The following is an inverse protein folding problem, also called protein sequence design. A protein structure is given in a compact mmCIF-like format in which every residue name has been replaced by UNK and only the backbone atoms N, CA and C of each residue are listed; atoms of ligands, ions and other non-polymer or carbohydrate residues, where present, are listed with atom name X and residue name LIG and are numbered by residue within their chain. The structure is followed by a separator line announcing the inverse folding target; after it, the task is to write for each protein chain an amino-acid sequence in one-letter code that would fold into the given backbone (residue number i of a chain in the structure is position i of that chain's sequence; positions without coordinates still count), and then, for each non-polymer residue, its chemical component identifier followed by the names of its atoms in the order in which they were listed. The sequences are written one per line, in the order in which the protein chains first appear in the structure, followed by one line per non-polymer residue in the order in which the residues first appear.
data_IF_576299050397
#
_entry.id   IF_576299050397
#
_cell.length_a   1.000
_cell.length_b   1.000
_cell.length_c   1.000
_cell.angle_alpha   90.00
_cell.angle_beta   90.00
_cell.angle_gamma   90.00
#
_symmetry.space_group_name_H-M   'P 1'
#
loop_
_entity.id
_entity.type
_entity.pdbx_description
1 polymer ?
#
# COMPACT_ATOMS: atom_id res chain seq x y z
N UNK A 1 10.87 -22.40 26.09
CA UNK A 1 10.86 -21.76 27.16
C UNK A 1 10.12 -20.62 26.68
N UNK A 2 8.82 -20.68 27.14
CA UNK A 2 7.70 -19.38 26.32
C UNK A 2 7.60 -18.81 27.83
N UNK A 3 7.97 -17.37 27.26
CA UNK A 3 7.69 -16.08 28.47
C UNK A 3 6.27 -16.65 29.59
N UNK A 4 6.62 -16.50 30.84
CA UNK A 4 5.38 -16.28 32.21
C UNK A 4 4.25 -15.56 31.93
N UNK A 5 4.53 -14.11 31.23
CA UNK A 5 3.98 -13.60 30.81
C UNK A 5 3.31 -13.62 30.09
N UNK A 6 3.08 -14.15 28.92
CA UNK A 6 2.51 -14.90 27.81
C UNK A 6 0.79 -15.42 28.57
N UNK A 7 0.88 -15.87 29.55
CA UNK A 7 -0.05 -17.10 30.15
C UNK A 7 -1.06 -16.17 31.12
N UNK A 8 -0.85 -14.91 31.64
CA UNK A 8 -1.99 -14.14 32.68
C UNK A 8 -2.64 -13.62 32.21
N UNK A 9 -2.60 -13.13 30.58
CA UNK A 9 -3.86 -11.95 30.21
C UNK A 9 -4.68 -12.90 28.87
N UNK A 10 -4.42 -13.98 28.37
CA UNK A 10 -5.59 -15.04 28.02
C UNK A 10 -6.08 -16.17 28.18
N UNK A 11 -6.78 -16.96 29.12
CA UNK A 11 -7.43 -17.89 29.43
C UNK A 11 -7.48 -19.16 28.64
N UNK A 12 -7.85 -20.23 28.47
CA UNK A 12 -7.59 -21.48 27.37
C UNK A 12 -8.95 -21.26 26.72
N UNK A 13 -9.94 -20.31 26.50
CA UNK A 13 -11.16 -20.30 26.25
C UNK A 13 -11.38 -18.84 25.10
N UNK A 14 -10.81 -19.40 24.15
CA UNK A 14 -11.31 -19.09 22.46
C UNK A 14 -12.76 -19.07 22.47
N UNK A 15 -13.92 -18.66 22.56
CA UNK A 15 -15.18 -19.17 23.18
C UNK A 15 -15.54 -19.20 21.43
N UNK A 16 -15.12 -18.72 20.41
CA UNK A 16 -15.41 -18.85 19.01
C UNK A 16 -14.19 -19.90 18.52
N UNK A 17 -14.69 -20.76 16.99
CA UNK A 17 -13.89 -20.92 16.61
C UNK A 17 -14.39 -20.84 15.27
N UNK A 18 -13.14 -20.48 14.13
CA UNK A 18 -13.00 -20.56 12.98
C UNK A 18 -13.55 -21.98 12.08
N UNK A 19 -14.68 -22.63 11.24
CA UNK A 19 -14.90 -23.68 10.69
C UNK A 19 -13.70 -22.95 9.41
N UNK A 20 -12.97 -24.51 9.36
CA UNK A 20 -12.02 -24.75 7.99
C UNK A 20 -12.99 -24.72 6.36
N UNK A 21 -13.84 -24.42 6.74
CA UNK A 21 -14.62 -24.56 4.85
C UNK A 21 -15.20 -23.26 4.57
N UNK A 22 -16.44 -23.13 5.70
CA UNK A 22 -16.72 -21.55 5.24
C UNK A 22 -16.09 -20.27 6.13
N UNK A 23 -15.26 -21.02 6.58
CA UNK A 23 -14.65 -19.53 7.93
C UNK A 23 -15.65 -18.66 8.51
N UNK A 24 -16.64 -19.15 8.78
CA UNK A 24 -17.45 -18.33 9.63
C UNK A 24 -17.08 -18.79 10.77
N UNK A 25 -17.02 -17.53 11.88
CA UNK A 25 -16.59 -17.87 13.86
C UNK A 25 -17.89 -18.19 13.68
N UNK A 26 -17.51 -18.93 14.93
CA UNK A 26 -19.05 -19.85 15.60
C UNK A 26 -18.59 -19.72 16.88
N UNK A 27 -19.23 -20.41 17.87
CA UNK A 27 -19.01 -20.55 19.50
C UNK A 27 -18.92 -22.35 19.63
N UNK A 28 -17.47 -21.98 20.17
CA UNK A 28 -16.58 -23.77 20.45
C UNK A 28 -17.48 -24.55 21.02
N UNK A 29 -18.98 -25.35 20.32
CA UNK A 29 -19.85 -26.00 21.22
C UNK A 29 -20.28 -27.28 20.39
N UNK A 30 -20.43 -28.10 20.54
CA UNK A 30 -21.11 -29.62 20.03
C UNK A 30 -22.22 -28.72 19.15
N UNK A 31 -22.82 -27.37 19.49
CA UNK A 31 -23.86 -27.60 18.23
C UNK A 31 -23.69 -27.03 17.02
N UNK A 32 -22.62 -26.58 17.44
CA UNK A 32 -22.29 -25.75 15.99
C UNK A 32 -21.12 -26.29 15.43
N UNK A 33 -20.10 -27.32 16.01
CA UNK A 33 -19.34 -28.26 15.60
C UNK A 33 -19.77 -29.65 15.63
N UNK A 34 -19.29 -30.70 14.84
CA UNK A 34 -19.49 -31.64 15.05
C UNK A 34 -18.47 -32.84 15.92
N UNK A 35 -18.45 -33.86 16.46
CA UNK A 35 -17.35 -34.84 17.04
C UNK A 35 -16.19 -34.62 15.84
N UNK A 36 -15.13 -34.59 16.37
CA UNK A 36 -14.06 -34.58 15.27
C UNK A 36 -12.69 -34.92 16.17
N UNK A 37 -11.75 -34.70 14.99
CA UNK A 37 -10.50 -35.52 16.05
C UNK A 37 -9.36 -33.94 16.12
N UNK A 38 -9.75 -33.07 16.32
CA UNK A 38 -9.07 -31.90 16.94
C UNK A 38 -9.04 -31.80 18.55
N UNK A 39 -7.81 -31.00 19.10
CA UNK A 39 -7.57 -31.09 20.43
C UNK A 39 -8.54 -30.83 21.19
N UNK A 40 -9.59 -30.04 21.00
CA UNK A 40 -11.27 -30.03 21.68
C UNK A 40 -12.26 -31.05 21.24
N UNK A 41 -11.83 -32.12 20.61
CA UNK A 41 -12.88 -33.24 20.13
C UNK A 41 -14.11 -32.95 19.23
N UNK A 42 -13.86 -31.46 19.02
CA UNK A 42 -14.70 -31.05 17.45
C UNK A 42 -14.08 -31.05 16.60
N UNK A 43 -14.82 -30.85 15.25
CA UNK A 43 -14.75 -30.96 13.54
C UNK A 43 -13.79 -29.61 13.68
N UNK A 44 -12.80 -29.84 12.83
CA UNK A 44 -12.82 -28.22 12.00
C UNK A 44 -13.30 -27.48 11.29
N UNK A 45 -14.67 -28.25 11.05
CA UNK A 45 -15.57 -27.04 10.34
C UNK A 45 -17.06 -27.59 10.65
N UNK A 46 -17.73 -26.60 10.61
CA UNK A 46 -19.41 -26.55 11.39
C UNK A 46 -20.10 -27.49 10.89
N UNK A 47 -20.95 -27.89 11.38
CA UNK A 47 -22.64 -28.61 11.79
C UNK A 47 -22.81 -28.37 10.04
N UNK A 48 -23.10 -27.19 9.44
CA UNK A 48 -23.47 -27.08 8.29
C UNK A 48 -22.67 -27.61 7.02
N UNK A 49 -21.26 -27.34 7.41
CA UNK A 49 -20.70 -27.83 6.18
C UNK A 49 -20.55 -29.30 6.66
N UNK A 50 -20.51 -30.04 7.12
CA UNK A 50 -20.43 -31.37 7.71
C UNK A 50 -21.36 -32.22 6.74
N UNK A 51 -22.72 -31.26 6.94
CA UNK A 51 -23.90 -31.93 6.53
C UNK A 51 -23.84 -32.32 5.11
N UNK A 52 -23.20 -30.79 4.01
CA UNK A 52 -22.88 -30.52 3.13
C UNK A 52 -22.25 -31.44 2.52
N UNK A 53 -21.03 -32.02 3.01
CA UNK A 53 -19.77 -32.83 3.02
C UNK A 53 -20.44 -34.20 2.97
N UNK A 54 -21.41 -34.79 3.98
CA UNK A 54 -22.19 -36.07 4.16
C UNK A 54 -23.08 -36.16 2.98
N UNK A 55 -23.77 -35.15 2.28
CA UNK A 55 -24.44 -35.52 1.41
C UNK A 55 -23.91 -35.20 -0.50
N UNK A 56 -22.50 -34.50 -0.01
CA UNK A 56 -21.96 -35.35 -1.27
C UNK A 56 -21.20 -35.97 -1.26
N UNK A 57 -20.72 -37.03 -0.45
CA UNK A 57 -20.15 -38.14 -0.55
C UNK A 57 -21.35 -39.44 -0.86
N UNK A 58 -22.54 -38.73 -0.72
CA UNK A 58 -23.94 -40.22 -1.15
C UNK A 58 -24.52 -40.22 -2.93
N UNK A 59 -23.87 -39.05 -3.61
CA UNK A 59 -24.25 -38.49 -4.54
C UNK A 59 -22.95 -38.23 -5.59
N UNK A 60 -22.49 -39.29 -6.08
CA UNK A 60 -21.10 -38.90 -6.68
C UNK A 60 -21.32 -38.70 -8.28
N UNK A 61 -22.12 -38.56 -8.94
CA UNK A 61 -22.44 -37.74 -9.85
C UNK A 61 -22.68 -36.37 -10.07
N UNK A 62 -23.07 -35.45 -8.22
CA UNK A 62 -22.80 -34.42 -8.61
C UNK A 62 -21.55 -33.31 -8.29
N UNK A 63 -21.03 -34.12 -7.52
CA UNK A 63 -19.45 -33.39 -7.37
C UNK A 63 -18.80 -32.63 -8.14
N UNK A 64 -18.41 -32.86 -9.25
CA UNK A 64 -18.16 -31.94 -10.37
C UNK A 64 -18.89 -30.46 -10.59
N UNK A 65 -19.96 -30.61 -10.37
CA UNK A 65 -21.30 -29.63 -11.17
C UNK A 65 -20.79 -28.16 -9.68
N UNK A 66 -20.76 -28.49 -8.71
CA UNK A 66 -20.97 -27.97 -7.20
C UNK A 66 -19.68 -27.74 -6.99
N UNK A 67 -18.54 -28.61 -7.17
CA UNK A 67 -17.17 -27.44 -7.39
C UNK A 67 -16.69 -26.54 -8.30
N UNK A 68 -17.36 -26.56 -9.24
CA UNK A 68 -17.48 -25.87 -10.44
C UNK A 68 -18.85 -24.41 -9.93
N UNK A 69 -19.37 -25.01 -8.70
CA UNK A 69 -20.36 -23.62 -8.78
C UNK A 69 -19.56 -23.09 -7.86
N UNK A 70 -18.41 -23.22 -6.75
CA UNK A 70 -17.82 -22.35 -5.59
C UNK A 70 -16.86 -22.16 -6.34
N UNK A 71 -16.53 -22.05 -8.01
CA UNK A 71 -15.15 -21.37 -8.68
C UNK A 71 -16.26 -20.49 -9.50
N UNK A 72 -17.54 -20.17 -9.85
CA UNK A 72 -18.10 -19.62 -10.51
C UNK A 72 -18.85 -18.24 -9.61
N UNK A 73 -18.49 -18.47 -8.68
CA UNK A 73 -18.02 -17.19 -7.95
C UNK A 73 -16.92 -15.99 -9.00
N UNK A 74 -17.44 -15.46 -9.47
CA UNK A 74 -17.14 -14.73 -10.30
C UNK A 74 -16.87 -12.81 -9.78
N UNK A 75 -15.88 -11.93 -9.74
CA UNK A 75 -15.80 -10.76 -9.50
C UNK A 75 -15.32 -9.97 -10.72
N UNK A 76 -15.40 -8.44 -10.73
CA UNK A 76 -14.72 -7.73 -11.69
C UNK A 76 -13.78 -7.32 -10.75
N UNK A 77 -12.49 -7.19 -11.55
CA UNK A 77 -11.49 -6.35 -11.29
C UNK A 77 -11.64 -5.14 -11.67
N UNK A 78 -11.17 -4.22 -10.11
CA UNK A 78 -11.36 -2.97 -10.54
C UNK A 78 -9.89 -2.24 -11.20
N UNK A 79 -8.84 -2.85 -11.08
CA UNK A 79 -7.60 -2.62 -12.11
C UNK A 79 -7.72 -2.84 -13.62
N UNK A 80 -8.57 -4.75 -14.32
CA UNK A 80 -7.85 -4.22 -15.66
C UNK A 80 -10.10 -4.30 -16.28
N UNK A 81 -11.24 -3.79 -15.39
CA UNK A 81 -12.41 -4.16 -15.58
C UNK A 81 -12.87 -5.38 -15.90
N UNK A 82 -12.12 -6.76 -15.92
CA UNK A 82 -12.54 -8.06 -16.45
C UNK A 82 -13.25 -8.79 -15.40
N UNK A 83 -13.86 -9.15 -15.83
CA UNK A 83 -14.84 -10.53 -14.45
C UNK A 83 -13.99 -11.51 -14.84
N UNK A 84 -13.21 -11.72 -13.38
CA UNK A 84 -12.27 -12.99 -12.56
C UNK A 84 -13.14 -13.98 -11.90
N UNK A 85 -12.51 -15.68 -11.72
CA UNK A 85 -13.29 -15.82 -11.03
C UNK A 85 -12.12 -15.45 -9.98
N UNK A 86 -13.08 -15.49 -8.57
CA UNK A 86 -12.15 -14.99 -7.24
C UNK A 86 -10.99 -15.71 -7.23
N UNK A 87 -10.65 -17.08 -7.80
CA UNK A 87 -9.18 -17.90 -7.12
C UNK A 87 -8.14 -16.61 -8.18
N UNK A 88 -8.05 -15.77 -8.75
CA UNK A 88 -7.51 -14.73 -9.66
C UNK A 88 -7.36 -13.66 -8.94
N UNK A 89 -7.90 -13.40 -7.18
CA UNK A 89 -7.93 -12.63 -6.63
C UNK A 89 -7.13 -13.05 -5.17
N UNK A 90 -6.37 -12.02 -4.19
CA UNK A 90 -5.67 -12.42 -3.19
C UNK A 90 -6.60 -12.23 -1.98
N UNK A 91 -5.90 -12.70 -0.82
CA UNK A 91 -7.35 -12.66 0.37
C UNK A 91 -7.18 -11.14 0.99
N UNK A 92 -8.36 -11.11 1.61
CA UNK A 92 -8.16 -9.28 2.31
C UNK A 92 -9.69 -9.54 3.13
N UNK A 93 -8.96 -9.38 4.54
CA UNK A 93 -9.83 -8.86 5.86
C UNK A 93 -10.73 -8.03 5.35
N UNK A 94 -10.62 -6.76 4.82
CA UNK A 94 -10.96 -6.01 4.68
C UNK A 94 -12.43 -5.39 3.56
N UNK A 95 -12.09 -6.90 2.68
CA UNK A 95 -13.65 -6.50 1.31
C UNK A 95 -14.47 -7.65 2.27
N UNK A 96 -15.66 -7.89 2.14
CA UNK A 96 -17.00 -8.24 2.13
C UNK A 96 -16.85 -9.87 2.04
N UNK A 97 -16.42 -10.02 0.65
CA UNK A 97 -15.89 -11.42 -0.34
C UNK A 97 -14.95 -11.94 -0.11
N UNK A 98 -13.56 -11.49 0.98
CA UNK A 98 -12.35 -11.72 1.45
C UNK A 98 -11.64 -11.94 0.68
N UNK A 99 -12.02 -11.01 -0.75
CA UNK A 99 -10.67 -11.00 -1.72
C UNK A 99 -10.46 -9.63 -1.99
N UNK A 100 -9.31 -9.00 -2.49
CA UNK A 100 -9.23 -8.23 -2.97
C UNK A 100 -9.74 -7.37 -3.80
N UNK A 101 -10.09 -6.35 -4.35
CA UNK A 101 -10.64 -5.74 -5.53
C UNK A 101 -10.09 -5.68 -6.75
N UNK A 102 -8.88 -5.58 -6.83
CA UNK A 102 -7.88 -6.34 -8.06
C UNK A 102 -7.36 -7.55 -7.57
N UNK A 103 -7.29 -8.22 -8.86
CA UNK A 103 -6.56 -9.41 -9.57
C UNK A 103 -5.22 -9.41 -9.49
N UNK A 104 -4.68 -10.40 -8.94
CA UNK A 104 -3.57 -11.26 -9.02
C UNK A 104 -2.70 -10.38 -10.11
N UNK A 105 -2.86 -10.43 -11.56
CA UNK A 105 -2.07 -10.37 -12.79
C UNK A 105 -1.61 -8.38 -12.53
N UNK A 106 -3.12 -7.75 -11.99
CA UNK A 106 -2.71 -6.26 -12.09
C UNK A 106 -1.84 -6.15 -10.95
N UNK A 107 -2.06 -6.77 -9.28
CA UNK A 107 -1.11 -6.29 -8.55
C UNK A 107 0.67 -6.83 -8.60
N UNK A 108 0.25 -8.15 -9.55
CA UNK A 108 1.68 -8.53 -10.16
C UNK A 108 2.32 -7.62 -10.83
N UNK A 109 1.97 -6.98 -11.84
CA UNK A 109 1.75 -6.12 -12.89
C UNK A 109 2.43 -4.95 -12.15
N UNK A 110 1.70 -3.87 -11.15
CA UNK A 110 1.94 -3.16 -10.53
C UNK A 110 3.08 -3.39 -9.71
N UNK A 111 3.69 -4.30 -9.13
CA UNK A 111 5.05 -5.14 -8.13
C UNK A 111 5.96 -4.86 -9.28
N UNK A 112 5.79 -5.52 -10.59
CA UNK A 112 6.74 -5.47 -11.57
C UNK A 112 7.31 -4.20 -12.13
N UNK A 113 6.28 -3.65 -12.29
CA UNK A 113 6.30 -2.18 -12.79
C UNK A 113 7.45 -1.24 -11.25
N UNK A 114 6.82 -1.60 -9.89
CA UNK A 114 7.48 -1.00 -9.37
C UNK A 114 9.04 -1.50 -9.16
N UNK A 115 9.25 -2.32 -9.16
CA UNK A 115 10.74 -3.31 -8.93
C UNK A 115 11.74 -3.06 -10.22
N UNK A 116 10.95 -2.77 -11.39
CA UNK A 116 11.53 -1.92 -12.73
C UNK A 116 11.94 -0.65 -12.43
N UNK A 117 11.03 0.16 -11.61
CA UNK A 117 11.10 1.83 -11.23
C UNK A 117 12.10 1.83 -10.30
N UNK A 118 11.99 0.61 -9.40
CA UNK A 118 13.11 0.65 -8.01
C UNK A 118 14.87 0.63 -8.80
N UNK A 119 14.31 -0.56 -9.92
CA UNK A 119 15.82 -1.04 -10.48
C UNK A 119 16.36 0.11 -11.28
N UNK A 120 15.65 0.92 -12.14
CA UNK A 120 15.85 2.12 -12.61
C UNK A 120 16.81 3.00 -11.58
N UNK A 121 15.54 3.71 -10.58
CA UNK A 121 16.13 4.86 -9.65
C UNK A 121 17.39 4.22 -8.73
N UNK A 122 18.17 3.10 -8.66
CA UNK A 122 19.03 2.72 -7.99
C UNK A 122 18.72 2.57 -6.50
N UNK A 123 19.46 2.36 -5.56
CA UNK A 123 19.27 1.86 -4.06
C UNK A 123 19.90 3.37 -3.01
N UNK A 124 19.68 4.49 -4.04
CA UNK A 124 19.91 5.48 -3.36
C UNK A 124 18.32 6.54 -3.42
N UNK A 125 17.39 6.02 -3.04
CA UNK A 125 15.85 6.14 -3.74
C UNK A 125 15.08 7.25 -2.96
N UNK A 126 15.27 8.00 -2.39
CA UNK A 126 14.84 8.76 -1.71
C UNK A 126 14.80 10.54 -2.38
N UNK A 127 13.42 10.33 -2.91
CA UNK A 127 13.05 11.77 -3.20
C UNK A 127 12.60 12.82 -2.86
N UNK A 128 12.22 14.19 -2.88
CA UNK A 128 11.51 15.24 -2.47
C UNK A 128 10.40 15.31 -3.84
N UNK A 129 8.96 14.87 -3.95
CA UNK A 129 8.33 15.16 -4.54
C UNK A 129 7.15 16.84 -4.49
N UNK A 130 7.09 16.66 -6.10
CA UNK A 130 5.52 18.15 -6.21
C UNK A 130 4.65 17.13 -6.88
N UNK A 131 3.52 17.32 -6.37
CA UNK A 131 2.53 16.66 -6.45
C UNK A 131 1.24 18.23 -6.84
N UNK A 132 1.03 17.90 -7.95
CA UNK A 132 -0.14 18.94 -8.14
C UNK A 132 -1.70 18.98 -8.54
N UNK A 133 -2.74 19.65 -8.20
CA UNK A 133 -3.75 19.43 -7.75
C UNK A 133 -4.21 20.49 -9.10
N UNK A 134 -4.85 19.72 -10.28
CA UNK A 134 -5.57 20.24 -11.24
C UNK A 134 -6.84 21.57 -10.81
N UNK A 135 -7.58 21.76 -10.12
CA UNK A 135 -8.25 22.16 -9.49
C UNK A 135 -7.74 23.69 -9.12
N UNK A 136 -6.92 23.73 -8.01
CA UNK A 136 -6.54 25.12 -7.56
C UNK A 136 -5.12 25.33 -7.63
N UNK A 137 -4.69 24.17 -8.42
CA UNK A 137 -3.20 24.28 -8.89
C UNK A 137 -2.15 24.56 -7.83
N UNK A 138 -2.53 23.86 -6.62
CA UNK A 138 -1.92 23.71 -5.45
C UNK A 138 -1.32 22.88 -5.72
N UNK A 139 0.41 22.64 -4.92
CA UNK A 139 1.70 21.71 -4.81
C UNK A 139 1.64 20.94 -3.48
N UNK A 140 1.76 19.47 -3.44
CA UNK A 140 1.90 19.21 -2.30
C UNK A 140 3.48 18.34 -2.16
N UNK A 141 3.79 19.32 -1.57
CA UNK A 141 5.79 18.67 -1.28
C UNK A 141 5.67 17.91 0.16
N UNK A 142 6.84 16.89 -0.46
CA UNK A 142 6.57 15.55 0.31
C UNK A 142 8.07 15.01 0.16
N UNK A 143 8.66 13.90 1.10
CA UNK A 143 10.01 13.19 1.02
C UNK A 143 9.24 11.85 0.97
N UNK A 144 9.89 10.83 -0.13
CA UNK A 144 9.52 9.04 -0.43
C UNK A 144 10.01 8.51 -0.69
N UNK A 145 10.33 7.10 -1.06
CA UNK A 145 11.08 6.28 -1.49
C UNK A 145 10.57 6.21 -2.58
N UNK A 146 9.00 6.49 -3.33
CA UNK A 146 8.68 6.06 -4.41
C UNK A 146 7.41 6.91 -4.87
N UNK A 147 7.76 8.51 -5.21
CA UNK A 147 7.21 9.42 -6.06
C UNK A 147 5.93 8.99 -6.56
N UNK A 148 5.74 8.29 -6.94
CA UNK A 148 4.20 7.70 -7.89
C UNK A 148 3.56 6.93 -7.02
N UNK A 149 4.24 5.96 -6.05
CA UNK A 149 3.14 5.37 -5.17
C UNK A 149 2.66 6.69 -4.14
N UNK A 150 3.29 7.43 -3.88
CA UNK A 150 2.61 8.57 -3.28
C UNK A 150 1.33 9.21 -3.76
N UNK A 151 1.68 9.17 -5.41
CA UNK A 151 0.53 9.93 -6.38
C UNK A 151 -0.36 9.42 -6.40
N UNK A 152 -0.08 7.85 -6.80
CA UNK A 152 -1.09 6.81 -6.21
C UNK A 152 -2.22 6.82 -5.07
N UNK A 153 -1.44 6.62 -3.97
CA UNK A 153 -2.11 6.81 -2.96
C UNK A 153 -2.87 8.19 -2.62
N UNK A 154 -2.56 9.47 -2.75
CA UNK A 154 -2.77 11.04 -3.11
C UNK A 154 -4.22 10.80 -3.81
N UNK A 155 -3.90 10.32 -5.11
CA UNK A 155 -5.08 10.49 -5.89
C UNK A 155 -6.72 9.28 -5.87
N UNK A 156 -6.20 8.25 -4.81
CA UNK A 156 -7.37 7.64 -4.18
C UNK A 156 -7.92 8.31 -3.39
N UNK A 157 -7.14 9.13 -2.32
CA UNK A 157 -8.26 9.84 -1.72
C UNK A 157 -9.05 11.35 -2.39
N UNK A 158 -8.23 11.88 -3.49
CA UNK A 158 -8.52 13.09 -4.15
C UNK A 158 -9.99 12.87 -5.16
N UNK A 159 -10.93 13.29 -5.31
CA UNK A 159 -11.71 13.70 -6.60
C UNK A 159 -11.22 14.40 -7.74
N UNK A 160 -10.15 15.03 -7.76
CA UNK A 160 -9.46 15.37 -8.42
C UNK A 160 -8.40 14.95 -9.15
N UNK A 161 -7.78 15.12 -10.81
CA UNK A 161 -6.53 15.04 -11.08
C UNK A 161 -5.43 15.23 -10.34
N UNK A 162 -4.23 14.68 -9.63
CA UNK A 162 -3.04 14.77 -9.69
C UNK A 162 -2.21 14.78 -10.70
N UNK A 163 -1.05 15.71 -10.70
CA UNK A 163 0.26 15.35 -11.30
C UNK A 163 1.31 15.54 -10.61
N UNK A 164 2.37 14.40 -11.03
CA UNK A 164 3.53 14.62 -10.47
C UNK A 164 4.42 15.81 -11.55
N UNK A 165 4.90 16.43 -11.08
CA UNK A 165 5.45 18.14 -11.50
C UNK A 165 7.06 17.83 -11.97
N UNK A 166 7.57 16.92 -10.51
CA UNK A 166 9.27 17.03 -10.48
C UNK A 166 9.41 15.95 -9.14
N UNK A 167 10.70 15.39 -9.34
CA UNK A 167 11.35 14.88 -7.89
C UNK A 167 12.44 14.76 -8.38
N UNK A 168 12.79 15.68 -6.74
CA UNK A 168 14.53 15.78 -6.81
C UNK A 168 14.79 14.67 -6.00
N UNK A 169 16.07 14.54 -6.63
CA UNK A 169 16.71 13.07 -5.92
C UNK A 169 17.42 13.35 -4.83
N UNK A 170 17.40 13.13 -3.18
CA UNK A 170 18.36 12.96 -2.52
C UNK A 170 18.88 12.18 -1.96
N UNK A 171 18.72 10.66 -2.44
CA UNK A 171 19.72 9.87 -2.20
C UNK A 171 19.33 9.45 -0.65
N UNK A 172 19.83 9.81 0.26
CA UNK A 172 19.60 9.18 1.71
C UNK A 172 18.09 9.59 1.78
N UNK A 173 17.39 8.77 2.95
CA UNK A 173 16.40 9.32 3.57
C UNK A 173 16.56 10.50 4.53
N UNK A 174 17.02 11.04 5.46
CA UNK A 174 17.55 12.33 6.26
C UNK A 174 17.71 13.44 5.31
N UNK A 175 18.54 13.35 4.44
CA UNK A 175 18.93 14.45 3.29
C UNK A 175 17.38 14.93 2.56
N UNK A 176 16.47 14.01 2.11
CA UNK A 176 15.49 13.82 1.30
C UNK A 176 14.22 14.91 2.50
N UNK A 177 14.35 14.37 3.63
CA UNK A 177 13.61 15.31 4.79
C UNK A 177 13.96 16.21 5.34
N UNK A 178 15.55 16.65 4.96
CA UNK A 178 15.98 17.99 5.36
C UNK A 178 15.21 18.85 3.96
N UNK A 179 15.62 18.64 3.00
CA UNK A 179 14.92 19.27 1.63
C UNK A 179 13.68 19.71 2.12
N UNK A 180 12.85 18.37 1.71
CA UNK A 180 11.57 18.73 2.43
C UNK A 180 11.14 19.62 3.72
N UNK A 181 11.89 19.47 4.53
CA UNK A 181 12.07 21.11 5.76
C UNK A 181 12.20 21.88 5.67
N UNK A 182 13.22 22.44 4.71
CA UNK A 182 13.80 23.35 4.04
C UNK A 182 12.73 24.21 3.36
N UNK A 183 12.40 23.38 2.52
CA UNK A 183 11.03 24.02 1.50
C UNK A 183 9.70 24.16 2.46
N UNK A 184 9.22 23.27 3.52
CA UNK A 184 8.28 23.72 4.04
C UNK A 184 8.26 25.07 5.16
N UNK A 185 9.23 24.86 5.09
CA UNK A 185 10.14 26.39 5.98
C UNK A 185 10.06 27.68 5.09
N UNK A 186 10.62 27.51 3.73
CA UNK A 186 10.70 28.57 3.16
C UNK A 186 9.10 29.05 2.74
N UNK A 187 8.86 28.25 2.12
CA UNK A 187 7.33 28.29 1.46
C UNK A 187 5.93 28.20 2.93
N UNK A 188 6.71 28.62 4.11
CA UNK A 188 5.31 28.42 5.01
C UNK A 188 4.38 29.40 5.21
N UNK A 189 4.22 30.43 4.48
CA UNK A 189 3.76 31.58 4.55
C UNK A 189 2.25 31.25 3.29
N UNK A 190 2.53 30.21 2.27
CA UNK A 190 1.62 30.31 1.41
C UNK A 190 1.14 28.63 1.79
N UNK A 191 1.47 27.85 3.16
CA UNK A 191 0.78 26.87 3.40
C UNK A 191 -0.68 26.27 3.45
N UNK A 192 -1.27 25.71 2.85
CA UNK A 192 -2.69 25.41 2.88
C UNK A 192 -3.28 24.57 3.63
N UNK A 193 -2.13 23.44 4.67
CA UNK A 193 -3.02 22.52 5.33
C UNK A 193 -2.19 21.38 4.53
N UNK A 194 -1.72 20.38 5.64
CA UNK A 194 -1.38 18.64 5.04
C UNK A 194 -0.38 18.53 4.18
N UNK A 195 0.83 19.68 4.08
CA UNK A 195 2.01 19.77 3.40
C UNK A 195 1.55 20.28 1.79
N UNK A 196 0.48 20.80 1.51
CA UNK A 196 -0.07 21.38 0.42
C UNK A 196 0.59 22.95 0.95
N UNK A 197 0.74 23.67 -0.36
CA UNK A 197 1.16 24.97 -0.99
C UNK A 197 0.58 25.54 -2.30
N UNK A 198 0.33 26.94 -1.88
CA UNK A 198 -0.53 27.68 -2.90
C UNK A 198 0.63 27.75 -3.79
N UNK A 199 0.78 27.48 -5.65
CA UNK A 199 1.63 27.57 -6.35
C UNK A 199 1.99 29.62 -6.29
N UNK A 200 3.50 29.36 -6.35
CA UNK A 200 3.74 30.98 -6.22
C UNK A 200 4.91 31.11 -6.95
N UNK A 201 5.39 32.38 -8.22
CA UNK A 201 6.35 32.50 -8.83
C UNK A 201 8.05 31.38 -8.31
N UNK A 202 8.07 31.52 -7.21
CA UNK A 202 9.32 30.90 -6.75
C UNK A 202 9.15 29.66 -6.11
N UNK A 203 8.30 28.79 -6.22
CA UNK A 203 7.84 27.93 -6.15
C UNK A 203 8.47 26.99 -7.49
N UNK A 204 7.45 27.73 -8.51
CA UNK A 204 7.43 27.15 -9.86
C UNK A 204 8.73 27.01 -10.63
N UNK A 205 9.56 28.03 -10.26
CA UNK A 205 10.92 28.16 -10.56
C UNK A 205 12.04 27.26 -9.91
N UNK A 206 11.39 26.84 -8.93
CA UNK A 206 12.26 25.86 -7.90
C UNK A 206 12.10 24.29 -8.51
N UNK A 207 10.36 23.97 -9.18
CA UNK A 207 10.25 23.39 -9.74
C UNK A 207 11.07 23.15 -10.97
N UNK A 208 10.68 23.95 -11.84
CA UNK A 208 11.37 24.39 -13.20
C UNK A 208 13.15 23.96 -13.30
N UNK A 209 13.27 24.54 -12.37
CA UNK A 209 14.98 24.01 -12.38
C UNK A 209 15.42 22.51 -12.11
N UNK A 210 14.29 21.52 -11.41
CA UNK A 210 13.98 20.01 -11.23
C UNK A 210 14.07 19.28 -12.03
N UNK A 211 12.46 19.89 -12.96
CA UNK A 211 13.01 19.51 -14.10
C UNK A 211 13.27 19.32 -15.43
N UNK A 212 14.62 20.46 -15.15
CA UNK A 212 15.81 20.97 -15.91
C UNK A 212 17.31 20.31 -15.65
N UNK A 213 16.99 19.50 -14.49
CA UNK A 213 18.10 18.50 -13.81
C UNK A 213 19.04 19.29 -13.34
N UNK A 214 18.71 20.52 -13.41
CA UNK A 214 19.83 21.52 -12.61
C UNK A 214 19.98 22.01 -11.15
N UNK A 215 20.31 20.94 -10.35
CA UNK A 215 20.06 20.96 -9.08
C UNK A 215 21.01 21.69 -8.63
N UNK A 216 22.04 21.89 -9.09
CA UNK A 216 23.26 22.99 -8.60
C UNK A 216 22.55 24.75 -8.15
N UNK A 217 21.34 24.90 -9.34
CA UNK A 217 20.57 25.94 -9.07
C UNK A 217 19.76 26.00 -8.01
N UNK A 218 19.21 24.85 -8.28
CA UNK A 218 17.70 24.37 -7.46
C UNK A 218 18.36 24.62 -5.71
N UNK A 219 19.52 24.02 -5.26
CA UNK A 219 20.36 24.09 -3.87
C UNK A 219 20.46 25.18 -3.67
N UNK A 220 20.91 26.31 -4.43
CA UNK A 220 21.28 27.42 -4.29
C UNK A 220 19.90 28.26 -3.88
N UNK A 221 19.01 28.04 -4.35
CA UNK A 221 17.12 28.72 -4.03
C UNK A 221 16.86 28.13 -2.47
N UNK A 222 17.37 27.21 -2.04
CA UNK A 222 17.09 26.28 -0.65
C UNK A 222 17.90 27.02 0.14
N UNK A 223 19.19 27.58 0.22
CA UNK A 223 19.84 28.61 0.55
C UNK A 223 20.40 30.03 0.15
N UNK A 224 19.43 30.65 0.64
CA UNK A 224 19.41 32.37 -0.12
C UNK A 224 20.45 32.79 0.79
N UNK A 225 21.74 32.83 0.71
CA UNK A 225 22.71 33.56 0.98
C UNK A 225 23.16 33.51 2.47
N UNK A 226 24.32 32.11 2.67
CA UNK A 226 25.46 32.45 3.22
C UNK A 226 26.57 31.31 3.15
N UNK A 227 27.58 30.76 2.32
CA UNK A 227 28.67 31.57 2.70
C UNK A 227 29.70 31.38 1.35
N UNK A 228 30.36 32.39 0.37
CA UNK A 228 31.51 32.20 -0.36
C UNK A 228 32.57 31.68 0.96
N UNK A 229 32.89 30.27 0.89
CA UNK A 229 34.12 30.01 1.90
C UNK A 229 34.38 28.79 1.36
N UNK A 230 35.38 28.89 0.47
CA UNK A 230 37.02 28.15 -0.04
C UNK A 230 36.29 26.92 -0.86
N UNK A 231 36.22 27.05 -2.34
CA UNK A 231 37.59 26.22 -2.99
C UNK A 231 38.55 26.78 -3.33
N UNK A 232 39.57 26.45 -1.88
CA UNK A 232 40.97 25.87 -1.74
C UNK A 232 41.20 25.05 -1.08
N UNK A 233 42.11 24.53 -0.84
CA UNK A 233 42.96 23.39 -2.12
C UNK A 233 43.01 22.38 -1.80
N UNK A 234 43.41 21.41 -2.80
CA UNK A 234 44.12 19.96 -2.92
C UNK A 234 44.94 19.79 -3.63
N UNK A 235 45.18 20.35 -4.23
CA UNK A 235 46.71 19.82 -5.12
C UNK A 235 47.87 20.30 -4.87
N UNK A 236 48.56 19.17 -4.91
CA UNK A 236 50.27 18.93 -4.84
C UNK A 236 50.90 19.74 -3.53
N UNK A 237 51.32 18.38 -2.59
CA UNK A 237 52.71 18.03 -2.87
C UNK A 237 52.93 16.45 -2.04
#
# INVERSE_FOLDING_TARGET
MRSAIQEELFGTEQYTRLCSMCRGEFPRSPEFFTPGRCQDKLASFCRKCSNVRAQVRQAPNETERRLSQMNLLEKSCEGCGTIKSLREFYMSSHSHDGKTSTCKNCIDAKSSERKMRQQRLGNLAWAVYFIQDSRNNRVKIGSCDDPYVALETLQKGSSETLHLLASHEAGQKESAENIESTLHSLFQTHYTGHGWFEMVPSLEQYISLIQKEDYDKAEILLHPMGTTQNKVASKTA
#
